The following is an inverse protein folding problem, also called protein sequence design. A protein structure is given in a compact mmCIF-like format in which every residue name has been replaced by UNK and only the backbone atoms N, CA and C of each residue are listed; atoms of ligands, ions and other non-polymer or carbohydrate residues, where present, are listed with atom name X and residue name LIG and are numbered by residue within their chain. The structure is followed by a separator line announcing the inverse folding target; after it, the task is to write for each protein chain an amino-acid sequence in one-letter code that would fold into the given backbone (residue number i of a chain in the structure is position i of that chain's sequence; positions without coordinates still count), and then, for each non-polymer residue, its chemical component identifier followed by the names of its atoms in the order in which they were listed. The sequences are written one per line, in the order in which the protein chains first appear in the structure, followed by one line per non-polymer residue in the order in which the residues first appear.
data_IF_177800030457
#
_entry.id   IF_177800030457
#
_cell.length_a   1.000
_cell.length_b   1.000
_cell.length_c   1.000
_cell.angle_alpha   90.00
_cell.angle_beta   90.00
_cell.angle_gamma   90.00
#
_symmetry.space_group_name_H-M   'P 1'
#
loop_
_entity.id
_entity.type
_entity.pdbx_description
1 polymer ?
#
# COMPACT_ATOMS: atom_id res chain seq x y z
N UNK A 1 -5.17 83.69 2.73
CA UNK A 1 -5.17 82.50 1.73
C UNK A 1 -4.92 81.17 2.63
N UNK A 2 -5.86 80.19 2.78
CA UNK A 2 -5.56 79.13 3.38
C UNK A 2 -4.64 78.18 2.36
N UNK A 3 -3.45 77.46 3.19
CA UNK A 3 -2.53 76.83 2.48
C UNK A 3 -3.44 75.56 1.93
N UNK A 4 -4.00 74.71 1.15
CA UNK A 4 -4.58 73.73 0.68
C UNK A 4 -3.19 72.45 0.12
N UNK A 5 -3.70 71.42 0.43
CA UNK A 5 -2.49 69.77 -0.44
C UNK A 5 -4.09 69.54 -1.19
N UNK A 6 -3.39 69.21 -2.32
CA UNK A 6 -4.33 68.47 -3.19
C UNK A 6 -4.30 66.94 -2.65
N UNK A 7 -5.41 65.62 -2.60
CA UNK A 7 -6.02 64.88 -2.66
C UNK A 7 -4.71 63.36 -3.13
N UNK A 8 -4.04 63.17 -2.37
CA UNK A 8 -3.23 62.22 -2.70
C UNK A 8 -3.22 60.83 -2.33
N UNK A 9 -2.51 59.32 -2.66
CA UNK A 9 -2.75 58.44 -2.90
C UNK A 9 -1.04 57.70 -2.27
N UNK A 10 -0.88 56.74 -1.32
CA UNK A 10 0.76 56.71 -1.02
C UNK A 10 0.52 55.04 -0.54
N UNK A 11 -0.62 54.21 -1.55
CA UNK A 11 -0.44 52.87 -1.27
C UNK A 11 -0.82 52.07 0.18
N UNK A 12 -0.64 53.47 0.79
CA UNK A 12 -1.60 52.78 2.68
C UNK A 12 -3.14 53.38 2.51
N UNK A 13 -3.05 54.80 2.75
CA UNK A 13 -3.87 55.38 3.07
C UNK A 13 -4.47 56.29 1.90
N UNK A 14 -6.16 56.95 1.26
CA UNK A 14 -6.10 57.98 0.89
C UNK A 14 -5.77 59.27 1.70
N UNK A 15 -5.29 60.60 1.55
CA UNK A 15 -5.27 61.48 1.87
C UNK A 15 -6.09 63.03 1.46
N UNK A 16 -7.25 62.96 1.72
CA UNK A 16 -8.35 64.17 2.21
C UNK A 16 -8.44 65.36 2.25
N UNK A 17 -8.64 66.37 1.74
CA UNK A 17 -8.40 67.41 2.26
C UNK A 17 -8.53 68.34 4.13
N UNK A 18 -9.10 66.97 4.72
CA UNK A 18 -9.46 66.90 6.05
C UNK A 18 -8.81 66.24 6.58
N UNK A 19 -8.19 66.70 7.87
CA UNK A 19 -7.90 65.19 8.72
C UNK A 19 -8.27 63.81 8.80
N UNK A 20 -8.16 62.50 8.73
CA UNK A 20 -8.85 61.36 8.78
C UNK A 20 -8.11 61.25 10.29
N UNK A 21 -9.11 60.65 11.33
CA UNK A 21 -9.20 60.75 12.83
C UNK A 21 -8.26 59.95 13.33
N UNK A 22 -7.20 58.92 12.60
CA UNK A 22 -6.61 57.81 13.45
C UNK A 22 -5.17 58.06 12.15
N UNK A 23 -4.97 58.79 10.91
CA UNK A 23 -4.02 58.91 10.64
C UNK A 23 -3.20 60.43 10.32
N UNK A 24 -2.18 60.77 10.76
CA UNK A 24 -2.57 62.54 10.14
C UNK A 24 -0.87 62.17 9.47
N UNK A 25 -1.25 63.32 8.05
CA UNK A 25 0.14 63.90 7.52
C UNK A 25 -0.10 65.01 7.50
N UNK A 26 0.96 65.96 7.79
CA UNK A 26 1.03 67.70 7.84
C UNK A 26 1.09 68.09 6.36
N UNK A 27 0.43 69.10 6.09
CA UNK A 27 0.86 69.82 5.08
C UNK A 27 1.06 70.91 5.38
N UNK A 28 2.62 71.37 4.47
CA UNK A 28 3.72 71.83 4.45
C UNK A 28 3.12 73.63 4.36
N UNK A 29 3.57 74.56 4.47
CA UNK A 29 3.02 75.89 3.88
C UNK A 29 2.92 76.28 2.12
N UNK A 30 3.91 75.07 2.20
CA UNK A 30 4.36 75.39 0.07
C UNK A 30 3.33 74.95 -0.52
N UNK A 31 1.99 74.27 0.49
CA UNK A 31 1.20 73.28 -0.32
C UNK A 31 1.03 72.12 -1.16
N UNK A 32 2.32 71.59 -0.34
CA UNK A 32 3.21 70.12 -0.54
C UNK A 32 2.45 69.04 0.91
N UNK A 33 2.64 67.96 0.87
CA UNK A 33 2.38 66.85 1.87
C UNK A 33 3.84 66.70 2.86
N UNK A 34 3.73 66.57 3.84
CA UNK A 34 4.94 66.40 4.25
C UNK A 34 5.86 65.05 3.70
N UNK A 35 6.62 64.78 3.73
CA UNK A 35 7.91 63.21 3.12
C UNK A 35 6.92 62.20 4.09
N UNK A 36 6.87 62.12 5.50
CA UNK A 36 6.52 61.01 6.04
C UNK A 36 4.95 61.45 7.03
N UNK A 37 4.10 60.47 7.17
CA UNK A 37 2.96 60.45 7.86
C UNK A 37 2.76 59.97 9.17
N UNK A 38 1.86 60.26 9.97
CA UNK A 38 1.83 60.03 11.71
C UNK A 38 1.02 58.98 11.29
N UNK A 39 1.69 58.11 11.98
CA UNK A 39 0.85 56.03 12.08
C UNK A 39 1.07 56.11 13.53
N UNK A 40 1.28 56.97 14.41
CA UNK A 40 1.58 56.46 16.19
C UNK A 40 0.54 55.67 16.70
N UNK A 41 -1.00 56.52 15.98
CA UNK A 41 -2.17 55.89 16.80
C UNK A 41 -3.13 54.95 16.29
N UNK A 42 -2.13 54.30 14.62
CA UNK A 42 -2.35 52.96 14.15
C UNK A 42 -1.78 51.91 14.84
N UNK A 43 -2.19 51.00 15.33
CA UNK A 43 -1.76 49.48 15.72
C UNK A 43 -1.71 48.61 14.85
N UNK A 44 -1.06 47.91 14.59
CA UNK A 44 -0.90 46.80 13.74
C UNK A 44 -1.70 45.84 14.15
N UNK A 45 -2.57 45.30 13.09
CA UNK A 45 -3.43 44.43 13.37
C UNK A 45 -2.89 43.17 13.26
N UNK A 46 -2.45 42.49 14.47
CA UNK A 46 -2.00 41.38 14.54
C UNK A 46 -3.38 40.07 14.72
N UNK A 47 -3.49 40.16 13.65
CA UNK A 47 -4.76 38.97 12.89
C UNK A 47 -3.94 37.42 13.44
N UNK A 48 -4.03 36.83 14.54
CA UNK A 48 -3.88 35.53 14.36
C UNK A 48 -3.73 35.05 13.11
N UNK A 49 -2.44 34.49 11.94
CA UNK A 49 -2.80 33.84 11.02
C UNK A 49 -3.91 32.34 11.93
N UNK A 50 -5.36 32.17 10.49
CA UNK A 50 -5.89 31.34 10.65
C UNK A 50 -5.15 30.40 9.78
N UNK A 51 -4.09 29.69 10.39
CA UNK A 51 -3.75 28.34 9.61
C UNK A 51 -5.18 27.21 9.59
N UNK A 52 -5.67 27.30 8.90
CA UNK A 52 -7.00 26.39 9.42
C UNK A 52 -5.93 25.39 10.47
N UNK A 53 -6.91 24.70 11.53
CA UNK A 53 -6.50 24.15 12.45
C UNK A 53 -7.17 23.29 11.94
N UNK A 54 -5.93 21.91 10.54
CA UNK A 54 -6.84 21.12 10.62
C UNK A 54 -6.98 19.86 11.66
N UNK A 55 -8.41 19.76 11.78
CA UNK A 55 -8.41 18.35 12.71
C UNK A 55 -7.76 17.55 13.23
N UNK A 56 -6.46 17.42 13.76
CA UNK A 56 -6.14 16.33 13.96
C UNK A 56 -6.43 14.98 14.09
N UNK A 57 -7.64 14.83 14.30
CA UNK A 57 -9.01 13.71 14.05
C UNK A 57 -8.64 13.36 12.61
N UNK A 58 -9.70 14.22 11.84
CA UNK A 58 -9.93 14.12 10.40
C UNK A 58 -8.16 13.56 9.83
N UNK A 59 -7.15 14.42 10.01
CA UNK A 59 -6.20 14.14 9.37
C UNK A 59 -5.28 12.19 9.82
N UNK A 60 -5.79 12.07 10.77
CA UNK A 60 -5.42 10.31 11.80
C UNK A 60 -6.14 9.62 10.91
N UNK A 61 -7.48 9.68 10.57
CA UNK A 61 -8.55 8.62 10.05
C UNK A 61 -8.03 8.74 8.17
N UNK A 62 -7.62 9.93 7.95
CA UNK A 62 -6.80 9.73 6.59
C UNK A 62 -5.88 8.77 6.51
N UNK A 63 -4.81 8.91 6.98
CA UNK A 63 -3.51 8.23 7.41
C UNK A 63 -3.96 6.44 7.36
N UNK A 64 -4.85 6.05 8.46
CA UNK A 64 -5.04 4.89 8.57
C UNK A 64 -6.01 4.44 7.77
N UNK A 65 -7.19 5.42 6.97
CA UNK A 65 -7.44 4.42 5.63
C UNK A 65 -6.63 4.52 4.82
N UNK A 66 -5.86 5.21 4.60
CA UNK A 66 -4.56 4.97 3.16
C UNK A 66 -3.77 3.86 3.79
N UNK A 67 -3.55 3.65 4.42
CA UNK A 67 -2.56 2.74 5.53
C UNK A 67 -3.07 0.96 4.64
N UNK A 68 -3.98 1.08 5.49
CA UNK A 68 -5.20 0.17 5.06
C UNK A 68 -5.96 -0.36 4.10
N UNK A 69 -6.21 0.63 3.26
CA UNK A 69 -6.29 0.50 1.57
C UNK A 69 -4.78 -0.21 1.10
N UNK A 70 -4.06 0.69 0.85
CA UNK A 70 -2.63 0.02 0.74
C UNK A 70 -2.28 -1.30 1.07
N UNK A 71 -2.17 -1.84 2.42
CA UNK A 71 -2.47 -2.76 2.75
C UNK A 71 -3.23 -4.08 2.04
N UNK A 72 -4.33 -3.47 1.82
CA UNK A 72 -5.43 -4.52 1.06
C UNK A 72 -5.32 -4.45 -0.29
N UNK A 73 -4.70 -3.48 -0.92
CA UNK A 73 -4.22 -3.70 -2.11
C UNK A 73 -2.72 -3.93 -2.28
N UNK A 74 -1.89 -4.12 -1.54
CA UNK A 74 -0.83 -5.18 -1.54
C UNK A 74 -0.85 -6.48 -1.64
N UNK A 75 -1.94 -6.98 -0.53
CA UNK A 75 -2.01 -8.33 -0.39
C UNK A 75 -3.03 -8.76 -1.45
N UNK A 76 -4.05 -8.26 -2.61
CA UNK A 76 -4.84 -7.83 -3.46
C UNK A 76 -3.84 -8.46 -4.70
N UNK A 77 -2.64 -7.59 -5.11
CA UNK A 77 -1.79 -7.36 -6.25
C UNK A 77 -1.24 -9.16 -5.80
N UNK A 78 -0.45 -9.27 -4.78
CA UNK A 78 0.83 -10.26 -4.39
C UNK A 78 -0.45 -11.47 -4.66
N UNK A 79 -2.26 -11.65 -4.46
CA UNK A 79 -2.64 -12.79 -5.13
C UNK A 79 -2.71 -13.06 -6.42
N UNK A 80 -2.96 -11.80 -7.25
CA UNK A 80 -3.29 -11.86 -8.56
C UNK A 80 -2.23 -12.46 -9.32
N UNK A 81 -0.74 -11.92 -8.52
CA UNK A 81 0.35 -12.45 -9.23
C UNK A 81 0.87 -13.78 -8.94
N UNK A 82 0.76 -14.05 -7.88
CA UNK A 82 0.72 -15.65 -7.87
C UNK A 82 0.12 -16.41 -8.53
N UNK A 83 -1.47 -16.52 -8.85
CA UNK A 83 -2.31 -16.85 -9.56
C UNK A 83 -1.61 -16.73 -11.35
N UNK A 84 -1.30 -16.04 -11.52
CA UNK A 84 -1.00 -15.97 -13.02
C UNK A 84 0.71 -16.25 -12.64
N UNK A 85 0.87 -16.17 -11.99
CA UNK A 85 2.63 -16.86 -12.12
C UNK A 85 2.68 -18.32 -12.24
N UNK A 86 1.76 -19.38 -11.27
CA UNK A 86 1.03 -20.70 -11.41
C UNK A 86 0.51 -20.89 -12.89
N UNK A 87 -0.35 -19.87 -13.81
CA UNK A 87 -0.47 -20.11 -14.52
C UNK A 87 0.14 -19.91 -15.91
N UNK A 88 1.11 -18.89 -15.54
CA UNK A 88 2.05 -18.87 -16.77
C UNK A 88 3.14 -20.14 -16.85
N UNK A 89 3.90 -20.50 -15.42
CA UNK A 89 4.23 -21.97 -14.88
C UNK A 89 3.72 -23.14 -15.98
N UNK A 90 2.31 -22.94 -15.93
CA UNK A 90 1.71 -23.94 -16.04
C UNK A 90 1.68 -24.22 -17.60
N UNK A 91 1.58 -23.15 -18.17
CA UNK A 91 1.34 -23.07 -19.44
C UNK A 91 3.19 -23.21 -20.15
N UNK A 92 4.35 -22.73 -19.84
CA UNK A 92 5.70 -22.94 -19.86
C UNK A 92 5.77 -23.80 -19.98
N UNK A 93 5.57 -24.69 -19.16
CA UNK A 93 5.71 -26.50 -18.44
C UNK A 93 5.33 -27.30 -19.50
N UNK A 94 3.80 -26.76 -20.08
CA UNK A 94 3.62 -27.62 -21.58
C UNK A 94 4.66 -27.52 -22.91
N UNK A 95 4.54 -26.17 -23.08
CA UNK A 95 5.53 -25.43 -23.94
C UNK A 95 6.91 -26.56 -24.16
N UNK A 96 7.53 -26.38 -23.15
CA UNK A 96 8.76 -27.10 -23.08
C UNK A 96 9.19 -28.26 -22.74
N UNK A 97 7.83 -29.37 -22.62
CA UNK A 97 7.65 -30.41 -23.74
C UNK A 97 7.68 -30.90 -24.39
N UNK A 98 7.20 -29.92 -25.66
CA UNK A 98 7.45 -29.72 -27.34
C UNK A 98 8.31 -29.97 -27.42
N UNK A 99 9.77 -29.21 -27.11
CA UNK A 99 11.14 -28.95 -27.14
C UNK A 99 11.87 -30.15 -27.15
N UNK A 100 12.74 -30.48 -27.79
CA UNK A 100 12.88 -32.24 -27.29
C UNK A 100 14.70 -31.50 -27.61
N UNK A 101 15.11 -30.47 -26.67
CA UNK A 101 16.22 -30.60 -26.04
C UNK A 101 16.46 -31.37 -24.92
N UNK A 102 18.13 -31.79 -24.29
CA UNK A 102 18.03 -32.86 -23.49
C UNK A 102 18.12 -31.88 -21.82
N UNK A 103 18.44 -30.10 -22.20
CA UNK A 103 18.25 -29.77 -21.31
C UNK A 103 16.87 -28.98 -20.62
N UNK A 104 15.62 -29.00 -22.02
CA UNK A 104 14.37 -28.66 -21.49
C UNK A 104 13.59 -29.66 -21.53
N UNK A 105 13.82 -30.97 -21.46
CA UNK A 105 13.10 -32.06 -20.78
C UNK A 105 13.14 -32.03 -19.23
N UNK A 106 14.63 -32.06 -18.83
CA UNK A 106 15.17 -31.92 -17.57
C UNK A 106 14.60 -30.75 -16.54
N UNK A 107 14.28 -29.88 -17.29
CA UNK A 107 14.16 -28.34 -16.61
C UNK A 107 12.29 -28.85 -16.66
N UNK A 108 11.68 -29.74 -17.86
CA UNK A 108 10.02 -29.85 -17.62
C UNK A 108 10.01 -30.49 -16.55
N UNK A 109 10.52 -31.35 -16.37
CA UNK A 109 10.25 -32.79 -15.38
C UNK A 109 10.03 -32.00 -13.78
N UNK A 110 11.57 -30.98 -13.80
CA UNK A 110 11.65 -30.80 -12.32
C UNK A 110 10.42 -29.35 -11.98
N UNK A 111 10.43 -28.48 -13.13
CA UNK A 111 8.79 -27.93 -13.12
C UNK A 111 7.79 -28.15 -12.74
N UNK A 112 7.42 -29.31 -13.49
CA UNK A 112 6.22 -30.45 -12.93
C UNK A 112 6.10 -30.99 -11.97
N UNK A 113 6.89 -31.43 -10.94
CA UNK A 113 6.89 -31.71 -9.94
C UNK A 113 6.79 -30.97 -8.63
N UNK A 114 7.50 -29.55 -8.80
CA UNK A 114 7.50 -28.38 -8.07
C UNK A 114 5.84 -27.93 -8.19
N UNK A 115 5.33 -27.85 -9.01
CA UNK A 115 3.84 -27.09 -9.29
C UNK A 115 3.05 -27.95 -9.17
N UNK A 116 3.40 -29.29 -8.79
CA UNK A 116 2.23 -30.27 -8.64
C UNK A 116 1.75 -30.20 -7.06
N UNK A 117 3.46 -30.17 -6.39
CA UNK A 117 4.24 -30.10 -4.85
C UNK A 117 3.09 -28.82 -4.29
N UNK A 118 3.43 -27.75 -4.70
CA UNK A 118 3.00 -26.44 -4.35
C UNK A 118 1.51 -26.60 -4.33
N UNK A 119 1.43 -26.68 -5.67
CA UNK A 119 -0.46 -26.80 -5.38
C UNK A 119 -1.27 -27.66 -4.77
N UNK A 120 -0.44 -28.93 -4.46
CA UNK A 120 -1.10 -29.57 -3.60
C UNK A 120 -1.02 -29.24 -2.19
N UNK A 121 0.17 -28.58 -1.80
CA UNK A 121 0.33 -27.84 -0.63
C UNK A 121 -0.60 -26.69 -0.16
N UNK A 122 -0.52 -25.88 -0.81
CA UNK A 122 -1.94 -24.99 -1.00
C UNK A 122 -3.72 -25.60 -0.78
N UNK A 123 -3.65 -26.42 -1.36
CA UNK A 123 -4.78 -27.24 -1.23
C UNK A 123 -4.70 -27.67 0.37
N UNK A 124 -3.86 -28.34 1.05
CA UNK A 124 -3.62 -28.87 1.55
C UNK A 124 -3.86 -28.37 3.18
N UNK A 125 -3.07 -26.89 2.61
CA UNK A 125 -3.08 -26.20 3.64
C UNK A 125 -4.57 -25.36 4.06
N UNK A 126 -5.38 -24.84 2.90
CA UNK A 126 -6.87 -24.49 3.39
C UNK A 126 -7.34 -25.36 3.71
N UNK A 127 -7.40 -26.55 3.98
CA UNK A 127 -8.00 -27.81 4.75
C UNK A 127 -7.68 -27.69 6.12
N UNK A 128 -6.15 -27.58 6.45
CA UNK A 128 -5.47 -27.59 7.74
C UNK A 128 -6.08 -26.22 8.43
N UNK A 129 -6.10 -24.99 7.30
CA UNK A 129 -6.71 -24.00 8.19
C UNK A 129 -8.50 -24.28 8.39
N UNK A 130 -9.26 -25.06 7.54
CA UNK A 130 -10.61 -25.28 8.05
C UNK A 130 -10.87 -26.20 9.25
N UNK A 131 -9.60 -27.16 9.52
CA UNK A 131 -9.95 -27.89 10.88
C UNK A 131 -9.54 -27.30 11.49
N UNK A 132 -8.37 -26.44 11.62
CA UNK A 132 -8.03 -25.11 12.62
C UNK A 132 -9.27 -24.69 13.65
N UNK A 133 -9.69 -23.54 12.68
CA UNK A 133 -10.90 -23.25 12.87
C UNK A 133 -11.89 -23.58 13.79
N UNK A 134 -12.42 -25.20 13.19
CA UNK A 134 -13.36 -26.01 13.44
C UNK A 134 -12.93 -26.81 15.11
N UNK A 135 -12.07 -26.88 15.22
CA UNK A 135 -11.51 -27.34 16.31
C UNK A 135 -11.19 -26.28 17.37
N UNK A 136 -10.71 -24.78 17.08
CA UNK A 136 -10.72 -23.84 17.72
C UNK A 136 -12.61 -23.77 18.63
N UNK A 137 -13.28 -23.94 17.70
CA UNK A 137 -14.43 -23.56 17.67
C UNK A 137 -15.80 -24.90 18.80
N UNK A 138 -15.07 -25.73 18.66
CA UNK A 138 -15.48 -26.83 19.28
C UNK A 138 -14.79 -27.40 20.67
N UNK A 139 -13.06 -26.90 20.22
CA UNK A 139 -12.94 -27.59 21.82
C UNK A 139 -11.59 -25.79 22.53
N UNK A 140 -12.76 -25.17 22.94
CA UNK A 140 -12.29 -23.68 23.13
C UNK A 140 -11.72 -23.88 24.53
N UNK A 141 -12.52 -24.79 25.05
CA UNK A 141 -11.82 -24.65 26.66
C UNK A 141 -10.52 -25.49 27.09
N UNK A 142 -10.00 -26.77 26.34
CA UNK A 142 -8.80 -27.18 26.85
C UNK A 142 -7.56 -27.38 25.85
N UNK A 143 -7.17 -26.18 25.67
CA UNK A 143 -6.37 -25.60 24.59
C UNK A 143 -4.76 -25.13 25.27
N UNK A 144 -4.75 -26.24 26.51
CA UNK A 144 -3.14 -26.39 26.46
C UNK A 144 -2.60 -27.63 25.54
N UNK A 145 -1.85 -26.08 24.68
CA UNK A 145 -0.89 -27.22 23.50
C UNK A 145 -0.98 -28.04 22.73
N UNK A 146 -2.10 -28.28 22.18
CA UNK A 146 -2.34 -29.03 21.14
C UNK A 146 -1.38 -28.12 19.98
N UNK A 147 0.21 -28.60 19.81
CA UNK A 147 1.34 -27.88 19.16
C UNK A 147 0.84 -27.96 17.33
N UNK A 148 0.95 -26.21 17.55
CA UNK A 148 0.64 -26.05 16.06
C UNK A 148 1.19 -26.49 14.89
N UNK A 149 2.65 -26.69 15.29
CA UNK A 149 3.80 -27.86 14.72
C UNK A 149 3.23 -29.41 14.12
N UNK A 150 2.31 -29.72 14.96
CA UNK A 150 1.88 -31.19 14.29
C UNK A 150 0.55 -30.59 12.77
N UNK A 151 -0.08 -29.91 12.98
CA UNK A 151 -1.15 -29.15 11.89
C UNK A 151 0.08 -28.85 11.09
N UNK A 152 0.78 -28.15 11.15
CA UNK A 152 2.24 -27.63 10.30
C UNK A 152 2.36 -28.47 9.57
N UNK A 153 2.92 -29.97 10.43
CA UNK A 153 3.55 -30.92 9.29
C UNK A 153 2.72 -32.11 8.31
N UNK A 154 1.43 -31.57 9.09
CA UNK A 154 0.82 -32.42 8.31
C UNK A 154 0.45 -31.77 6.78
N UNK A 155 0.39 -30.22 6.69
CA UNK A 155 0.17 -29.58 6.03
C UNK A 155 1.25 -29.45 4.53
N UNK A 156 2.59 -29.63 5.45
CA UNK A 156 3.81 -30.35 3.97
C UNK A 156 3.63 -31.65 4.00
N UNK A 157 3.47 -32.77 4.73
CA UNK A 157 4.07 -34.23 4.51
C UNK A 157 2.64 -34.97 3.91
N UNK A 158 1.92 -34.10 3.70
CA UNK A 158 0.31 -35.27 3.00
C UNK A 158 0.84 -34.63 1.63
N UNK A 159 0.99 -33.47 0.86
CA UNK A 159 1.44 -33.23 -0.29
C UNK A 159 2.61 -33.87 -1.08
N UNK A 160 3.35 -34.01 0.38
CA UNK A 160 4.69 -34.66 -0.11
C UNK A 160 4.64 -36.85 -0.41
N UNK A 161 3.83 -36.94 0.29
CA UNK A 161 3.77 -38.50 0.28
C UNK A 161 2.58 -38.63 -0.97
N UNK A 162 1.72 -38.09 -1.42
CA UNK A 162 1.15 -38.10 -2.91
C UNK A 162 2.53 -37.84 -3.65
N UNK A 163 2.94 -37.30 -3.97
CA UNK A 163 3.46 -36.96 -4.91
C UNK A 163 4.49 -37.53 -5.57
N UNK A 164 5.50 -38.46 -3.67
CA UNK A 164 6.14 -40.00 -3.26
C UNK A 164 5.43 -40.82 -4.39
N UNK A 165 4.38 -41.76 -4.19
CA UNK A 165 3.73 -42.16 -4.71
C UNK A 165 3.55 -42.07 -6.32
N UNK A 166 3.08 -40.79 -6.59
CA UNK A 166 3.14 -40.89 -7.99
C UNK A 166 4.21 -41.10 -8.63
N UNK A 167 5.57 -40.67 -8.17
CA UNK A 167 6.95 -40.76 -8.59
C UNK A 167 7.31 -42.33 -8.94
N UNK A 168 6.85 -42.76 -7.54
CA UNK A 168 6.70 -44.15 -7.45
C UNK A 168 6.09 -45.24 -8.45
N UNK A 169 5.10 -45.10 -8.75
CA UNK A 169 4.07 -44.93 -10.06
C UNK A 169 4.96 -45.24 -11.28
N UNK A 170 5.25 -43.94 -11.69
CA UNK A 170 6.16 -43.75 -12.88
C UNK A 170 7.42 -44.20 -12.96
N UNK A 171 8.18 -44.49 -12.05
CA UNK A 171 9.59 -45.25 -12.10
C UNK A 171 9.05 -46.56 -12.30
N UNK A 172 8.09 -47.54 -11.60
CA UNK A 172 7.97 -48.61 -11.63
C UNK A 172 7.15 -48.83 -13.58
N UNK A 173 6.15 -48.06 -13.99
CA UNK A 173 5.85 -48.13 -15.05
C UNK A 173 7.19 -48.25 -16.35
N UNK A 174 8.16 -46.95 -15.87
CA UNK A 174 9.17 -46.51 -16.72
C UNK A 174 10.53 -48.34 -17.16
N UNK A 175 9.92 -48.66 -15.58
CA UNK A 175 11.20 -49.96 -15.90
C UNK A 175 10.48 -50.75 -16.55
N UNK A 176 9.12 -51.32 -16.42
CA UNK A 176 8.22 -52.29 -17.19
C UNK A 176 8.50 -52.21 -18.85
N UNK A 177 8.36 -50.60 -19.07
CA UNK A 177 8.51 -50.44 -20.44
C UNK A 177 9.97 -50.88 -20.85
N UNK A 178 10.51 -50.76 -20.42
CA UNK A 178 12.28 -51.02 -20.73
C UNK A 178 12.52 -52.33 -21.27
N UNK A 179 11.46 -53.65 -20.08
CA UNK A 179 11.86 -54.78 -19.73
C UNK A 179 11.37 -55.22 -21.10
N UNK A 180 9.96 -54.85 -21.56
CA UNK A 180 9.37 -55.06 -22.90
C UNK A 180 9.09 -55.00 -24.37
N UNK A 181 10.56 -54.04 -24.55
CA UNK A 181 11.30 -53.65 -25.61
C UNK A 181 12.45 -54.38 -25.86
N UNK A 182 12.97 -55.53 -25.28
CA UNK A 182 14.12 -56.31 -25.21
C UNK A 182 13.52 -57.75 -25.53
#
# INVERSE_FOLDING_TARGET
MGTYCPSAWDGASCWMRTLAENATRMCLSNGTWAERADYDQCKALNLPIQIPIENIHTTYIYYFGYGLSLLALSIALFIFLYFKLIAICWITTDRLHSYPSSTSQKASCITVILLTYLMGTNFFWMFVEGLYLYILVVKTFSIEFVKITNYLIIGWAAPALIIFCWLLSKFYFSNYDSELVQ
#
